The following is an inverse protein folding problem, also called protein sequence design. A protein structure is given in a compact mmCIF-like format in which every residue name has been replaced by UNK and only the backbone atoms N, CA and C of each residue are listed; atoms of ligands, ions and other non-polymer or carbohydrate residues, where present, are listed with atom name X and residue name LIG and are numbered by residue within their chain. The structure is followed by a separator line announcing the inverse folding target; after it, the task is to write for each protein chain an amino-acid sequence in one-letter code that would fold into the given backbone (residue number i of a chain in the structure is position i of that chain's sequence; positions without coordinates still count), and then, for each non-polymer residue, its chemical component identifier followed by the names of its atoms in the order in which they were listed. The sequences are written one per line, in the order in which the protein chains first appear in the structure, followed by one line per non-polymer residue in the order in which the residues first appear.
data_IF_762894903544
#
_entry.id   IF_762894903544
#
_cell.length_a   1.000
_cell.length_b   1.000
_cell.length_c   1.000
_cell.angle_alpha   90.00
_cell.angle_beta   90.00
_cell.angle_gamma   90.00
#
_symmetry.space_group_name_H-M   'P 1'
#
loop_
_entity.id
_entity.type
_entity.pdbx_description
1 polymer ?
#
# COMPACT_ATOMS: atom_id res chain seq x y z
N UNK A 1 8.92 3.43 4.91
CA UNK A 1 8.32 4.32 4.06
C UNK A 1 9.38 4.01 2.50
N UNK A 2 9.12 3.82 1.31
CA UNK A 2 9.44 3.61 0.42
C UNK A 2 9.21 4.29 -0.74
N UNK A 3 10.44 4.88 -1.13
CA UNK A 3 10.90 5.98 -2.60
C UNK A 3 11.24 5.26 -3.52
N UNK A 4 10.03 5.62 -4.32
CA UNK A 4 10.43 5.19 -6.15
C UNK A 4 10.63 6.57 -7.43
N UNK A 5 12.30 6.11 -7.63
CA UNK A 5 12.16 6.67 -8.64
C UNK A 5 12.59 6.23 -10.01
N UNK A 6 12.54 7.03 -10.87
CA UNK A 6 12.71 6.35 -12.36
C UNK A 6 13.38 7.12 -13.30
N UNK A 7 13.66 6.85 -14.24
CA UNK A 7 14.56 7.54 -15.29
C UNK A 7 14.02 7.74 -16.55
N UNK A 8 13.54 9.58 -16.14
CA UNK A 8 12.82 10.25 -17.32
C UNK A 8 13.52 11.12 -17.92
N UNK A 9 13.93 11.27 -19.35
CA UNK A 9 14.82 12.06 -20.02
C UNK A 9 16.13 12.21 -19.65
N UNK A 10 16.57 11.68 -18.71
CA UNK A 10 18.02 11.57 -18.16
C UNK A 10 18.32 12.07 -16.75
N UNK A 11 16.88 12.62 -16.42
CA UNK A 11 16.71 12.92 -14.90
C UNK A 11 15.91 11.87 -14.14
N UNK A 12 16.08 11.44 -12.69
CA UNK A 12 15.67 10.72 -11.83
C UNK A 12 14.29 11.47 -11.24
N UNK A 13 13.55 11.36 -11.17
CA UNK A 13 11.78 11.83 -10.71
C UNK A 13 11.37 10.46 -9.67
N UNK A 14 11.01 11.56 -9.16
CA UNK A 14 10.14 10.41 -7.72
C UNK A 14 8.78 10.25 -8.59
N UNK A 15 8.80 8.90 -8.79
CA UNK A 15 7.32 8.62 -9.35
C UNK A 15 6.15 7.29 -8.27
N UNK A 16 6.88 7.18 -7.31
CA UNK A 16 6.25 6.37 -6.59
C UNK A 16 6.36 6.56 -5.33
N UNK A 17 5.97 6.27 -4.12
CA UNK A 17 5.86 6.76 -2.55
C UNK A 17 4.95 5.86 -1.89
N UNK A 18 5.24 4.67 -0.97
CA UNK A 18 4.95 3.64 -0.68
C UNK A 18 4.92 3.42 0.93
N UNK A 19 3.91 3.13 1.95
CA UNK A 19 3.94 2.77 3.24
C UNK A 19 4.08 1.54 3.03
N UNK A 20 5.13 0.84 4.03
CA UNK A 20 5.22 -0.61 4.40
C UNK A 20 4.10 -0.89 5.59
N UNK A 21 2.98 -1.45 5.27
CA UNK A 21 1.89 -0.95 6.92
C UNK A 21 2.31 -2.42 7.76
N UNK A 22 2.26 -3.06 7.38
CA UNK A 22 2.85 -4.54 8.03
C UNK A 22 4.10 -4.51 8.98
N UNK A 23 5.26 -3.17 8.51
CA UNK A 23 5.94 -2.95 9.20
C UNK A 23 5.44 -1.77 10.83
N UNK A 24 4.40 -1.31 10.63
CA UNK A 24 3.91 -0.17 11.44
C UNK A 24 3.15 -1.45 12.40
N UNK A 25 3.51 -2.74 12.13
CA UNK A 25 2.71 -3.33 13.68
C UNK A 25 3.52 -4.52 14.65
N UNK A 26 4.21 -3.89 14.34
CA UNK A 26 6.22 -4.90 15.25
C UNK A 26 5.89 -4.07 16.83
N UNK A 27 5.27 -2.92 16.47
CA UNK A 27 5.77 -1.95 18.15
C UNK A 27 6.88 -1.39 18.13
N UNK A 28 7.76 -2.01 17.80
CA UNK A 28 9.11 -1.53 17.61
C UNK A 28 9.84 0.08 16.49
N UNK A 29 8.84 0.56 15.98
CA UNK A 29 9.15 1.45 14.66
C UNK A 29 8.11 2.15 15.37
N UNK A 30 8.69 3.88 16.21
CA UNK A 30 7.93 4.51 16.58
C UNK A 30 6.98 5.20 15.64
N UNK A 31 5.50 5.38 15.52
CA UNK A 31 4.52 6.12 14.66
C UNK A 31 5.26 7.60 15.39
N UNK A 32 5.61 8.72 13.98
CA UNK A 32 5.64 10.04 14.37
C UNK A 32 4.75 10.54 15.05
N UNK A 33 4.97 10.96 17.33
CA UNK A 33 3.53 11.45 17.46
C UNK A 33 2.50 12.04 16.93
N UNK A 34 2.53 13.19 15.61
CA UNK A 34 1.73 13.54 14.81
C UNK A 34 1.05 13.09 14.31
N UNK A 35 1.62 11.59 13.86
CA UNK A 35 0.55 10.48 13.03
C UNK A 35 -0.41 9.63 14.21
N UNK A 36 0.25 9.93 15.32
CA UNK A 36 -0.44 8.93 16.04
C UNK A 36 -1.58 9.70 16.74
N UNK A 37 -0.90 11.13 17.15
CA UNK A 37 -2.24 11.91 17.12
C UNK A 37 -3.51 12.05 16.13
N UNK A 38 -3.23 12.17 15.01
CA UNK A 38 -4.01 12.33 13.80
C UNK A 38 -4.55 11.26 13.91
N UNK A 39 -3.91 9.95 14.06
CA UNK A 39 -4.75 8.52 13.11
C UNK A 39 -4.67 7.77 14.08
N UNK A 40 -4.38 7.91 15.54
CA UNK A 40 -4.67 6.94 16.70
C UNK A 40 -3.75 6.20 16.62
N UNK A 41 -3.95 4.58 17.70
CA UNK A 41 -2.57 3.81 17.52
C UNK A 41 -3.18 2.61 16.31
N UNK A 42 -2.08 2.55 15.40
CA UNK A 42 -2.53 1.81 14.30
C UNK A 42 -2.90 0.13 14.75
N UNK A 43 -3.77 -0.17 14.26
CA UNK A 43 -4.34 -1.71 14.89
C UNK A 43 -3.18 -2.58 13.72
N UNK A 44 -3.07 -3.71 14.68
CA UNK A 44 -1.91 -4.73 14.50
C UNK A 44 -2.16 -5.16 13.59
N UNK A 45 -2.74 -5.18 12.41
CA UNK A 45 -2.84 -5.42 10.95
C UNK A 45 -4.00 -5.16 10.40
N UNK A 46 -3.77 -4.19 8.90
CA UNK A 46 -5.03 -4.52 7.77
C UNK A 46 -4.89 -5.42 7.17
N UNK A 47 -6.29 -5.49 6.82
CA UNK A 47 -7.14 -7.14 6.01
C UNK A 47 -7.48 -6.24 5.19
N UNK A 48 -7.43 -7.42 4.17
CA UNK A 48 -7.64 -6.54 3.09
C UNK A 48 -9.67 -6.51 2.49
N UNK A 49 -9.75 -7.93 2.64
CA UNK A 49 -11.15 -7.85 2.56
C UNK A 49 -12.11 -6.42 3.45
N UNK A 50 -12.29 -6.40 4.40
CA UNK A 50 -12.34 -4.77 5.10
C UNK A 50 -12.09 -3.76 4.55
N UNK A 51 -10.89 -3.54 3.89
CA UNK A 51 -10.72 -2.59 3.29
C UNK A 51 -11.11 -2.28 1.75
N UNK A 52 -11.25 -3.58 1.21
CA UNK A 52 -12.16 -3.95 -0.05
C UNK A 52 -13.82 -3.38 0.03
N UNK A 53 -14.02 -3.62 1.19
CA UNK A 53 -15.02 -3.24 1.26
C UNK A 53 -15.39 -1.71 2.05
N UNK A 54 -14.59 -1.39 2.75
CA UNK A 54 -14.16 -0.08 2.56
C UNK A 54 -14.54 0.62 1.53
N UNK A 55 -14.06 0.58 0.57
CA UNK A 55 -13.51 1.13 -0.86
C UNK A 55 -14.94 1.06 -1.32
N UNK A 56 -15.37 0.08 -1.91
CA UNK A 56 -16.94 -0.39 -2.40
C UNK A 56 -18.08 0.70 -1.42
N UNK A 57 -18.04 0.73 -0.54
CA UNK A 57 -19.15 1.98 0.16
C UNK A 57 -18.60 3.27 -0.74
N UNK A 58 -17.32 3.85 -0.61
CA UNK A 58 -16.76 4.82 -1.92
C UNK A 58 -17.44 4.91 -3.04
N UNK A 59 -17.77 3.83 -3.67
CA UNK A 59 -18.03 3.40 -5.18
C UNK A 59 -16.45 3.44 -5.75
N UNK A 60 -15.66 2.83 -5.10
CA UNK A 60 -14.28 2.72 -5.46
C UNK A 60 -14.11 1.02 -5.26
N UNK A 61 -13.46 0.54 -6.39
CA UNK A 61 -13.12 -1.09 -6.55
C UNK A 61 -11.43 -1.27 -6.87
N UNK A 62 -10.96 -2.30 -5.98
CA UNK A 62 -9.30 -2.49 -6.31
C UNK A 62 -10.13 -3.59 -7.06
N UNK A 63 -8.90 -3.44 -8.45
CA UNK A 63 -8.96 -4.50 -9.58
C UNK A 63 -7.42 -5.32 -9.05
N UNK A 64 -7.31 -6.63 -9.63
CA UNK A 64 -5.94 -7.20 -9.04
C UNK A 64 -5.28 -7.14 -10.47
N UNK A 65 -4.07 -6.38 -9.88
CA UNK A 65 -2.85 -6.26 -11.37
C UNK A 65 -1.87 -6.78 -11.74
N UNK A 66 -1.60 -7.91 -10.46
CA UNK A 66 0.19 -8.30 -10.69
C UNK A 66 -0.10 -9.04 -9.70
N UNK A 67 0.23 -10.63 -10.24
CA UNK A 67 0.01 -11.64 -8.52
C UNK A 67 2.13 -11.86 -8.67
N UNK A 68 2.42 -11.68 -7.49
CA UNK A 68 4.16 -12.92 -7.29
C UNK A 68 4.15 -14.10 -6.16
N UNK A 69 5.10 -14.69 -6.10
CA UNK A 69 4.96 -15.48 -5.35
C UNK A 69 4.31 -15.67 -3.89
N UNK A 70 4.46 -14.59 -3.35
CA UNK A 70 4.12 -14.24 -2.05
C UNK A 70 3.02 -12.73 -1.71
N UNK A 71 2.63 -12.32 -2.61
CA UNK A 71 2.18 -11.22 -2.73
C UNK A 71 1.16 -10.98 -3.89
N UNK A 72 -0.27 -10.64 -4.11
CA UNK A 72 -1.20 -10.21 -4.71
C UNK A 72 -1.16 -8.92 -4.92
N UNK A 73 -0.74 -7.75 -6.30
CA UNK A 73 -0.96 -6.70 -5.94
C UNK A 73 -2.19 -6.50 -6.72
N UNK A 74 -3.22 -5.08 -5.50
CA UNK A 74 -4.31 -4.58 -6.51
C UNK A 74 -4.01 -2.90 -6.82
N UNK A 75 -5.11 -2.89 -7.69
CA UNK A 75 -4.96 -1.13 -8.06
C UNK A 75 -6.54 -0.17 -8.05
N UNK A 76 -6.66 0.50 -7.81
CA UNK A 76 -7.18 1.81 -8.35
C UNK A 76 -6.92 1.79 -9.66
N UNK A 77 -8.55 1.52 -10.83
CA UNK A 77 -8.10 1.97 -11.89
C UNK A 77 -8.13 3.46 -12.10
N UNK A 78 -9.25 4.12 -11.52
CA UNK A 78 -9.31 5.25 -11.57
C UNK A 78 -7.98 6.15 -10.90
N UNK A 79 -7.09 5.68 -10.26
CA UNK A 79 -5.89 6.45 -9.57
C UNK A 79 -4.85 5.81 -9.25
N UNK A 80 -3.65 6.69 -9.18
CA UNK A 80 -2.29 5.98 -9.10
C UNK A 80 -2.51 5.40 -7.32
N UNK A 81 -3.02 4.52 -6.76
CA UNK A 81 -3.00 3.72 -5.78
C UNK A 81 -3.10 2.34 -5.83
N UNK A 82 -2.25 1.93 -5.36
CA UNK A 82 -1.98 -0.22 -5.03
C UNK A 82 -1.93 -0.31 -3.69
N UNK A 83 -2.38 -1.52 -3.51
CA UNK A 83 -2.31 -2.32 -2.61
C UNK A 83 -2.23 -3.24 -2.70
N UNK A 84 -0.92 -3.86 -1.82
CA UNK A 84 -0.27 -5.40 -1.40
C UNK A 84 -0.61 -6.21 -0.77
N UNK A 85 -0.75 -7.17 -1.38
CA UNK A 85 -1.67 -7.96 0.34
C UNK A 85 -1.22 -9.43 -0.08
N UNK A 86 -0.56 -10.11 1.26
CA UNK A 86 0.04 -10.97 0.98
C UNK A 86 -1.11 -12.39 0.51
N UNK A 87 -0.67 -13.31 -0.47
CA UNK A 87 -1.35 -14.59 -1.15
C UNK A 87 -1.17 -15.81 0.00
N UNK A 88 -0.54 -15.53 0.88
CA UNK A 88 -0.20 -17.04 1.61
C UNK A 88 0.17 -16.76 2.88
N UNK A 89 0.02 -17.23 3.91
CA UNK A 89 0.55 -17.12 5.37
C UNK A 89 2.23 -17.17 5.00
N UNK A 90 2.93 -16.11 5.62
CA UNK A 90 4.26 -15.93 5.82
C UNK A 90 4.92 -15.31 6.86
N UNK A 91 5.68 -15.97 7.47
CA UNK A 91 6.67 -15.30 9.20
C UNK A 91 5.43 -14.93 9.55
N UNK A 92 4.91 -14.08 10.07
CA UNK A 92 3.71 -13.62 11.38
C UNK A 92 2.66 -13.35 10.34
N UNK A 93 2.47 -12.98 9.11
CA UNK A 93 1.61 -12.64 8.37
C UNK A 93 0.59 -13.62 8.01
N UNK A 94 -0.66 -13.42 7.70
CA UNK A 94 -1.57 -14.42 6.90
C UNK A 94 -2.02 -13.66 5.84
N UNK A 95 -2.16 -14.92 4.88
CA UNK A 95 -2.97 -14.57 3.69
C UNK A 95 -4.09 -13.47 3.76
N UNK A 96 -4.39 -12.82 2.90
CA UNK A 96 -5.26 -11.12 2.92
C UNK A 96 -4.77 -9.95 4.08
N UNK A 97 -3.47 -10.01 4.78
CA UNK A 97 -2.92 -8.80 5.13
C UNK A 97 -2.27 -8.35 4.33
N UNK A 98 -2.56 -6.86 4.48
CA UNK A 98 -2.03 -5.49 3.67
C UNK A 98 -0.68 -5.60 3.81
N UNK A 99 0.63 -5.91 3.04
CA UNK A 99 1.59 -5.37 3.58
C UNK A 99 2.01 -4.07 2.84
N UNK A 100 1.80 -3.26 2.10
CA UNK A 100 1.96 -2.11 1.36
C UNK A 100 1.38 -1.60 0.90
N UNK A 101 0.97 -0.15 1.04
CA UNK A 101 0.14 0.48 -0.26
C UNK A 101 0.92 1.46 -0.13
N UNK A 102 0.72 1.71 -1.71
CA UNK A 102 1.80 2.37 -2.74
C UNK A 102 0.70 3.67 -3.74
N UNK A 103 1.60 4.72 -3.80
CA UNK A 103 1.30 5.85 -4.46
C UNK A 103 1.68 6.26 -5.57
N UNK A 104 1.46 6.14 -7.00
CA UNK A 104 2.46 6.69 -8.18
C UNK A 104 1.65 7.52 -8.87
N UNK A 105 2.70 8.44 -9.83
CA UNK A 105 1.94 9.29 -10.76
C UNK A 105 1.91 9.10 -11.75
N UNK A 106 0.67 8.71 -12.53
CA UNK A 106 0.97 8.22 -13.81
C UNK A 106 1.59 9.13 -14.92
N UNK A 107 2.14 8.92 -15.42
CA UNK A 107 3.07 10.06 -16.53
C UNK A 107 2.03 11.46 -17.20
N UNK A 108 1.90 12.53 -16.87
CA UNK A 108 1.62 13.34 -17.38
C UNK A 108 1.79 13.20 -19.36
N UNK A 109 1.02 12.37 -19.88
CA UNK A 109 0.88 12.77 -21.26
C UNK A 109 1.21 14.70 -21.69
N UNK A 110 2.31 14.56 -21.95
CA UNK A 110 2.71 16.37 -22.17
C UNK A 110 3.00 16.29 -23.99
#
# INVERSE_FOLDING_TARGET
MEIGFERDAGVWLCRSVALQVHRLTTGNTPTPPPLQATYSAFGRRLRFEPLRHALATHGRALQLAERHSDTDVHRLPEGGVSVHVFSQDIWEHQAGDVCKVGFWRQGTEA
#
